data_IF_078976939008
#
_entry.id   IF_078976939008
#
_cell.length_a   1.000
_cell.length_b   1.000
_cell.length_c   1.000
_cell.angle_alpha   90.00
_cell.angle_beta   90.00
_cell.angle_gamma   90.00
#
_symmetry.space_group_name_H-M   'P 1'
#
loop_
_entity.id
_entity.type
_entity.pdbx_description
1 polymer ?
#
# COMPACT_ATOMS: atom_id res chain seq x y z
N UNK A 1 11.34 -6.16 -39.43
CA UNK A 1 12.41 -6.50 -38.18
C UNK A 1 12.25 -5.58 -37.20
N UNK A 2 11.68 -4.64 -36.57
CA UNK A 2 11.56 -4.03 -35.69
C UNK A 2 10.80 -4.70 -34.59
N UNK A 3 9.61 -5.67 -35.13
CA UNK A 3 9.13 -6.11 -33.53
C UNK A 3 10.35 -7.55 -32.53
N UNK A 4 11.10 -7.86 -33.48
CA UNK A 4 12.41 -8.31 -32.72
C UNK A 4 12.97 -7.46 -31.80
N UNK A 5 13.65 -6.19 -32.17
CA UNK A 5 13.75 -5.09 -31.20
C UNK A 5 13.55 -5.37 -29.96
N UNK A 6 12.04 -4.64 -29.81
CA UNK A 6 10.79 -4.83 -28.84
C UNK A 6 10.96 -5.88 -27.81
N UNK A 7 11.22 -6.96 -28.31
CA UNK A 7 11.00 -8.27 -27.45
C UNK A 7 12.00 -8.45 -27.07
N UNK A 8 13.67 -8.00 -27.33
CA UNK A 8 14.74 -8.01 -26.88
C UNK A 8 14.77 -6.84 -25.49
N UNK A 9 14.36 -5.68 -25.84
CA UNK A 9 13.94 -4.84 -24.73
C UNK A 9 13.23 -5.17 -23.83
N UNK A 10 11.92 -5.67 -24.01
CA UNK A 10 11.40 -6.33 -22.63
C UNK A 10 11.76 -7.21 -22.25
N UNK A 11 12.39 -8.04 -22.75
CA UNK A 11 13.00 -9.48 -21.66
C UNK A 11 14.36 -8.37 -21.10
N UNK A 12 15.39 -7.91 -21.67
CA UNK A 12 16.20 -7.21 -21.03
C UNK A 12 15.56 -6.09 -19.54
N UNK A 13 14.87 -5.78 -19.96
CA UNK A 13 13.70 -4.68 -18.96
C UNK A 13 13.12 -5.83 -17.74
N UNK A 14 12.65 -6.39 -18.21
CA UNK A 14 12.12 -7.49 -16.99
C UNK A 14 12.88 -8.57 -16.25
N UNK A 15 14.88 -8.55 -16.72
CA UNK A 15 15.82 -9.06 -16.64
C UNK A 15 16.45 -7.90 -15.41
N UNK A 16 16.41 -6.76 -15.85
CA UNK A 16 16.78 -5.81 -14.94
C UNK A 16 16.14 -5.79 -13.77
N UNK A 17 14.69 -5.82 -13.86
CA UNK A 17 13.41 -5.47 -12.54
C UNK A 17 13.96 -6.66 -11.52
N UNK A 18 14.21 -7.98 -12.03
CA UNK A 18 14.36 -9.01 -11.73
C UNK A 18 15.74 -8.80 -10.44
N UNK A 19 16.67 -7.97 -11.05
CA UNK A 19 18.18 -7.77 -10.25
C UNK A 19 18.04 -6.20 -9.28
N UNK A 20 16.52 -6.01 -9.41
CA UNK A 20 16.40 -4.30 -8.58
C UNK A 20 15.68 -5.31 -7.12
N UNK A 21 14.64 -5.91 -7.28
CA UNK A 21 14.33 -6.81 -5.93
C UNK A 21 15.39 -7.36 -6.07
N UNK A 22 16.24 -7.09 -4.72
CA UNK A 22 16.74 -7.98 -3.85
C UNK A 22 18.40 -8.88 -5.01
N UNK A 23 19.25 -8.15 -5.20
CA UNK A 23 20.72 -8.47 -4.72
C UNK A 23 20.99 -9.12 -3.26
N UNK A 24 20.36 -10.41 -2.76
CA UNK A 24 20.67 -10.98 -2.66
C UNK A 24 22.31 -12.07 -2.56
N UNK A 25 23.24 -11.22 -2.32
CA UNK A 25 24.83 -11.23 -2.14
C UNK A 25 24.92 -12.56 -1.93
N UNK A 26 25.36 -13.54 -2.79
CA UNK A 26 25.38 -14.87 -2.61
C UNK A 26 26.20 -15.43 -1.80
N UNK A 27 27.34 -14.59 -1.41
CA UNK A 27 28.64 -14.22 -0.56
C UNK A 27 27.67 -14.79 1.07
N UNK A 28 26.51 -13.64 1.23
CA UNK A 28 25.72 -13.73 2.80
C UNK A 28 25.01 -14.71 3.04
N UNK A 29 24.79 -16.28 1.76
CA UNK A 29 24.39 -16.85 2.36
C UNK A 29 25.03 -17.92 3.72
N UNK A 30 25.62 -17.23 4.28
CA UNK A 30 26.28 -17.82 5.56
C UNK A 30 24.80 -18.07 5.91
N UNK A 31 25.07 -19.15 6.96
CA UNK A 31 23.90 -19.72 8.14
C UNK A 31 23.73 -18.38 9.26
N UNK A 32 24.79 -17.59 9.60
CA UNK A 32 24.49 -16.71 10.57
C UNK A 32 23.85 -15.57 9.96
N UNK A 33 23.75 -15.16 8.83
CA UNK A 33 23.25 -14.22 8.05
C UNK A 33 22.14 -14.26 7.72
N UNK A 34 21.63 -15.93 6.87
CA UNK A 34 20.48 -16.03 7.12
C UNK A 34 19.60 -15.90 8.29
N UNK A 35 19.99 -16.47 9.23
CA UNK A 35 19.52 -16.26 11.26
C UNK A 35 19.22 -14.57 11.32
N UNK A 36 19.98 -14.14 10.79
CA UNK A 36 19.97 -12.37 11.27
C UNK A 36 18.84 -11.55 10.56
N UNK A 37 18.71 -12.22 9.12
CA UNK A 37 17.90 -11.69 7.95
C UNK A 37 16.29 -12.22 8.75
N UNK A 38 16.36 -13.71 8.89
CA UNK A 38 14.72 -13.96 9.55
C UNK A 38 14.50 -13.62 10.86
N UNK A 39 15.54 -13.42 11.88
CA UNK A 39 15.38 -12.62 13.11
C UNK A 39 14.85 -10.71 13.02
N UNK A 40 15.51 -10.38 11.95
CA UNK A 40 14.95 -9.20 11.47
C UNK A 40 13.51 -9.34 10.80
N UNK A 41 13.23 -10.30 10.04
CA UNK A 41 12.12 -10.34 9.13
C UNK A 41 10.91 -10.70 10.63
N UNK A 42 11.46 -11.03 11.57
CA UNK A 42 10.66 -11.84 11.93
C UNK A 42 10.05 -10.39 13.73
N UNK A 43 10.94 -10.07 13.68
CA UNK A 43 10.88 -8.43 14.81
C UNK A 43 9.83 -7.63 13.90
N UNK A 44 10.27 -7.15 12.75
CA UNK A 44 9.39 -6.64 11.51
C UNK A 44 8.05 -6.92 11.12
N UNK A 45 8.12 -8.19 11.31
CA UNK A 45 6.62 -8.73 11.45
C UNK A 45 5.46 -8.65 12.77
N UNK A 46 6.26 -8.61 13.71
CA UNK A 46 6.00 -8.28 15.45
C UNK A 46 5.60 -7.35 15.46
N UNK A 47 6.33 -6.40 14.81
CA UNK A 47 5.98 -4.69 14.78
C UNK A 47 5.06 -4.43 14.49
N UNK A 48 4.66 -4.95 13.24
CA UNK A 48 3.54 -4.71 12.63
C UNK A 48 2.62 -5.32 12.95
N UNK A 49 2.24 -6.54 13.51
CA UNK A 49 1.24 -7.18 14.04
C UNK A 49 0.83 -6.53 15.73
N UNK A 50 1.62 -5.75 16.24
CA UNK A 50 1.29 -4.98 17.48
C UNK A 50 0.48 -4.14 16.81
N UNK A 51 0.85 -2.92 16.02
CA UNK A 51 0.28 -1.95 15.87
C UNK A 51 -1.09 -2.46 15.09
N UNK A 52 -0.88 -3.93 13.93
CA UNK A 52 -2.35 -4.01 13.84
C UNK A 52 -3.07 -4.57 14.77
N UNK A 53 -3.25 -5.00 16.13
CA UNK A 53 -3.30 -5.33 17.16
C UNK A 53 -4.54 -4.56 18.02
N UNK A 54 -3.62 -3.05 18.03
CA UNK A 54 -3.72 -2.25 18.74
C UNK A 54 -5.15 -1.13 17.80
N UNK A 55 -5.32 -1.50 16.61
CA UNK A 55 -5.91 -1.08 15.44
C UNK A 55 -7.40 -1.81 15.52
N UNK A 56 -7.46 -2.89 15.85
CA UNK A 56 -8.47 -3.97 15.68
C UNK A 56 -8.37 -4.59 14.17
N UNK A 57 -9.41 -5.90 14.42
CA UNK A 57 -9.55 -6.34 12.94
C UNK A 57 -10.39 -5.91 11.91
N UNK A 58 -10.18 -3.93 11.77
CA UNK A 58 -10.87 -3.12 11.41
C UNK A 58 -9.97 -2.58 9.70
N UNK A 59 -8.59 -2.73 10.42
CA UNK A 59 -7.62 -2.25 9.50
C UNK A 59 -6.76 -3.46 8.95
N UNK A 60 -7.05 -4.67 8.72
CA UNK A 60 -6.40 -5.55 7.97
C UNK A 60 -5.75 -5.17 6.57
N UNK A 61 -5.92 -4.25 6.16
CA UNK A 61 -5.70 -3.61 4.25
C UNK A 61 -3.54 -4.21 4.50
N UNK A 62 -4.11 -3.49 3.40
CA UNK A 62 -2.20 -3.55 2.78
C UNK A 62 -1.60 -2.36 2.87
N UNK A 63 -1.46 -1.16 3.63
CA UNK A 63 -0.82 -0.37 3.90
C UNK A 63 0.28 0.44 3.06
N UNK A 64 1.06 -0.56 2.22
CA UNK A 64 1.71 0.01 1.13
C UNK A 64 1.26 0.09 -0.21
N UNK A 65 0.09 -0.94 -0.21
CA UNK A 65 -0.74 -0.68 -1.50
C UNK A 65 -2.14 0.57 -1.21
N UNK A 66 -2.54 0.23 -0.06
CA UNK A 66 -3.38 1.64 0.49
C UNK A 66 -2.58 3.52 0.30
N UNK A 67 -1.28 3.55 0.48
CA UNK A 67 -0.46 4.52 0.36
C UNK A 67 -0.41 4.85 -1.27
N UNK A 68 -0.09 3.79 -1.99
CA UNK A 68 -0.40 4.12 -3.57
C UNK A 68 -1.96 4.33 -4.48
N UNK A 69 -2.62 4.34 -3.72
CA UNK A 69 -3.97 4.48 -3.75
C UNK A 69 -4.31 5.87 -3.40
N UNK A 70 -4.06 5.95 -1.76
CA UNK A 70 -3.99 7.85 -1.19
C UNK A 70 -3.33 8.45 -2.18
N UNK A 71 -1.99 8.44 -2.62
CA UNK A 71 -1.28 9.05 -3.50
C UNK A 71 -1.88 9.56 -4.78
N UNK A 72 -2.83 8.72 -5.34
CA UNK A 72 -3.20 9.04 -6.74
C UNK A 72 -4.81 9.54 -6.37
N UNK A 73 -5.73 9.56 -5.25
CA UNK A 73 -6.70 9.87 -5.04
C UNK A 73 -7.15 10.86 -3.91
N UNK A 74 -6.39 11.00 -2.87
CA UNK A 74 -6.76 11.47 -2.01
C UNK A 74 -6.05 12.82 -1.57
N UNK A 75 -4.71 12.79 -1.77
CA UNK A 75 -3.29 13.70 -1.48
C UNK A 75 -3.70 15.24 -2.20
N UNK A 76 -4.41 15.14 -3.17
CA UNK A 76 -4.67 15.98 -3.65
C UNK A 76 -5.88 17.21 -3.00
N UNK A 77 -6.72 16.61 -1.76
CA UNK A 77 -7.43 17.31 -1.28
C UNK A 77 -6.87 17.74 -0.11
N UNK A 78 -6.46 16.54 0.75
CA UNK A 78 -6.02 15.99 2.36
C UNK A 78 -4.69 16.64 2.27
N UNK A 79 -3.63 16.72 1.66
CA UNK A 79 -2.49 17.13 1.64
C UNK A 79 -2.38 18.38 0.89
N UNK A 80 -2.64 19.33 2.13
CA UNK A 80 -2.40 20.69 1.30
C UNK A 80 -3.38 21.45 0.45
N UNK A 81 -4.31 20.61 -0.06
CA UNK A 81 -5.81 21.33 -0.77
C UNK A 81 -6.42 21.79 0.00
N UNK A 82 -8.28 21.15 -0.21
CA UNK A 82 -9.08 22.28 0.25
C UNK A 82 -9.79 21.64 1.09
N UNK A 83 -9.18 19.94 1.39
CA UNK A 83 -10.03 19.38 3.42
C UNK A 83 -8.78 18.93 4.06
N UNK A 84 -9.33 18.80 5.54
CA UNK A 84 -8.27 18.29 6.68
C UNK A 84 -7.56 17.33 5.97
N UNK A 85 -5.90 17.60 6.93
CA UNK A 85 -5.40 16.21 6.63
C UNK A 85 -5.94 15.31 7.29
N UNK A 86 -5.75 13.50 6.60
CA UNK A 86 -6.50 12.74 7.62
C UNK A 86 -5.46 11.79 8.01
N UNK A 87 -4.24 12.01 7.45
CA UNK A 87 -2.88 10.28 7.58
C UNK A 87 -3.20 10.73 9.65
N UNK A 88 -2.89 9.84 9.67
CA UNK A 88 -3.15 9.33 11.55
C UNK A 88 -4.53 9.27 12.06
N UNK A 89 -5.45 9.02 10.94
CA UNK A 89 -6.60 8.92 11.78
C UNK A 89 -7.30 7.28 11.36
N UNK A 90 -8.46 7.41 12.18
CA UNK A 90 -8.50 5.73 12.39
C UNK A 90 -10.25 5.69 11.49
N UNK A 91 -10.44 5.54 10.52
CA UNK A 91 -11.76 4.98 10.01
C UNK A 91 -12.00 3.88 9.77
N UNK A 92 -12.76 2.77 10.42
CA UNK A 92 -12.83 1.79 10.21
C UNK A 92 -14.14 1.89 9.14
N UNK A 93 -13.64 0.94 8.10
CA UNK A 93 -14.02 0.98 6.73
C UNK A 93 -15.67 0.35 6.76
N UNK A 94 -16.24 -0.35 7.86
CA UNK A 94 -17.52 -0.60 8.11
C UNK A 94 -18.33 0.57 8.47
N UNK A 95 -18.34 1.50 8.87
CA UNK A 95 -18.84 3.04 9.62
C UNK A 95 -19.01 3.79 8.14
N UNK A 96 -17.67 4.07 6.96
CA UNK A 96 -17.77 4.91 6.20
C UNK A 96 -17.77 4.25 4.80
N UNK A 97 -17.87 2.74 4.77
CA UNK A 97 -18.85 2.23 3.34
C UNK A 97 -19.57 3.07 2.64
N UNK A 98 -20.89 3.55 3.26
CA UNK A 98 -21.68 4.37 2.05
C UNK A 98 -21.46 5.94 1.73
N UNK A 99 -20.54 6.28 2.81
CA UNK A 99 -19.42 7.57 2.70
C UNK A 99 -18.96 7.84 1.31
N UNK A 100 -18.13 6.69 1.68
CA UNK A 100 -17.47 6.10 0.38
C UNK A 100 -18.28 5.91 -1.53
N UNK A 101 -19.40 4.95 -0.95
CA UNK A 101 -20.10 4.79 -1.71
C UNK A 101 -21.56 5.79 -2.60
N UNK A 102 -21.51 6.73 -1.53
CA UNK A 102 -22.62 7.52 -2.20
C UNK A 102 -21.73 9.09 -2.60
N UNK A 103 -20.87 9.50 -2.32
CA UNK A 103 -20.40 10.46 -1.81
C UNK A 103 -20.70 11.17 -0.45
N UNK A 104 -19.66 12.23 -0.09
CA UNK A 104 -20.05 12.38 1.35
C UNK A 104 -20.92 14.00 1.27
N UNK A 105 -20.33 14.92 1.97
CA UNK A 105 -21.07 16.23 1.64
C UNK A 105 -20.52 16.22 0.31
N UNK A 106 -21.10 17.49 -0.51
CA UNK A 106 -21.20 18.16 -1.82
C UNK A 106 -19.71 18.38 -2.45
N UNK A 107 -18.93 17.99 -1.57
CA UNK A 107 -17.46 17.88 -2.47
C UNK A 107 -16.76 17.16 -2.04
N UNK A 108 -16.89 15.55 -1.56
CA UNK A 108 -16.35 14.33 -1.21
C UNK A 108 -16.69 13.56 -2.51
N UNK A 109 -16.25 12.89 -3.35
CA UNK A 109 -16.36 12.34 -4.30
C UNK A 109 -16.87 11.01 -4.21
N UNK A 110 -17.78 10.15 -4.73
CA UNK A 110 -18.25 8.68 -4.81
C UNK A 110 -17.21 8.05 -5.37
N UNK A 111 -16.50 6.92 -4.86
CA UNK A 111 -15.64 5.83 -5.57
C UNK A 111 -15.89 4.91 -5.94
N UNK A 112 -16.99 4.47 -5.85
CA UNK A 112 -17.99 3.24 -6.75
C UNK A 112 -19.41 3.43 -7.43
N UNK A 113 -19.32 3.53 -8.40
CA UNK A 113 -18.77 2.15 -9.63
C UNK A 113 -17.78 3.34 -10.22
N UNK A 114 -18.17 4.68 -9.68
CA UNK A 114 -17.18 5.47 -10.74
C UNK A 114 -15.92 5.99 -11.19
N UNK A 115 -14.99 5.66 -10.10
CA UNK A 115 -13.62 5.59 -9.95
C UNK A 115 -12.92 3.88 -10.52
N UNK A 116 -13.40 2.91 -10.31
CA UNK A 116 -13.48 1.79 -9.92
C UNK A 116 -12.48 1.20 -8.75
N UNK A 117 -12.96 2.04 -7.35
CA UNK A 117 -11.87 1.25 -6.11
C UNK A 117 -12.88 0.47 -5.91
N UNK A 118 -12.06 -0.46 -5.55
CA UNK A 118 -12.71 -1.81 -5.16
C UNK A 118 -13.08 -1.48 -3.26
N UNK A 119 -13.82 -2.23 -2.92
CA UNK A 119 -13.70 -2.22 -0.95
C UNK A 119 -12.35 -2.84 -0.19
N UNK A 120 -11.96 -3.52 -1.28
CA UNK A 120 -10.58 -3.75 -0.47
C UNK A 120 -9.44 -2.72 -0.89
N UNK A 121 -9.55 -1.55 -1.81
CA UNK A 121 -8.55 -0.87 -1.86
C UNK A 121 -9.11 0.51 -1.12
N UNK A 122 -10.53 0.20 -0.93
CA UNK A 122 -11.01 1.20 0.30
C UNK A 122 -10.18 0.56 1.41
N UNK A 123 -10.17 -0.54 1.84
CA UNK A 123 -9.73 -1.25 3.30
C UNK A 123 -7.96 -0.75 3.11
N UNK A 124 -7.58 -1.29 2.02
CA UNK A 124 -5.92 -0.59 2.19
C UNK A 124 -6.16 0.57 2.45
N UNK A 125 -6.06 1.52 1.54
CA UNK A 125 -6.11 2.96 1.85
C UNK A 125 -6.37 3.79 3.61
N UNK A 126 -7.21 3.10 4.11
CA UNK A 126 -7.88 3.65 5.40
C UNK A 126 -7.14 2.87 6.42
N UNK A 127 -6.37 1.59 5.96
CA UNK A 127 -5.08 1.00 6.72
C UNK A 127 -3.75 1.48 7.00
N UNK A 128 -3.65 2.39 5.74
CA UNK A 128 -2.50 3.94 5.57
C UNK A 128 -2.68 4.66 6.14
N UNK A 129 -3.38 5.63 6.26
CA UNK A 129 -3.85 6.00 6.35
C UNK A 129 -4.02 6.49 8.32
N UNK A 130 -4.56 4.65 8.83
CA UNK A 130 -4.49 4.76 10.39
C UNK A 130 -3.09 4.39 10.45
N UNK A 131 -1.80 3.95 10.21
CA UNK A 131 -0.67 3.49 10.20
C UNK A 131 0.51 4.30 9.88
N UNK A 132 0.03 5.41 8.71
CA UNK A 132 1.31 6.15 8.92
C UNK A 132 1.78 7.35 9.66
N UNK A 133 2.31 6.98 10.48
CA UNK A 133 2.84 8.11 11.09
C UNK A 133 4.52 8.68 10.53
#
# INVERSE_FOLDING_TARGET
MQHRWAQLAAITAALLLLTACGRVNLEDLTPEAVKTQQAEAVITATAAAAEQEELGDEFTGNPQRGRVQYDVWCTGCHDGGRAEPIVGEAFPFSEYEEFFRTGGDIDHPNYNPVTGLSDQNLIDILTYIATAN
#
